data_IF_834347454350
#
_entry.id   IF_834347454350
#
_cell.length_a   1.000
_cell.length_b   1.000
_cell.length_c   1.000
_cell.angle_alpha   90.00
_cell.angle_beta   90.00
_cell.angle_gamma   90.00
#
_symmetry.space_group_name_H-M   'P 1'
#
loop_
_entity.id
_entity.type
_entity.pdbx_description
1 polymer ?
#
# COMPACT_ATOMS: atom_id res chain seq x y z
N UNK A 1 36.08 -14.22 4.54
CA UNK A 1 36.01 -13.27 5.42
C UNK A 1 35.07 -12.29 5.15
N UNK A 2 34.08 -12.47 6.85
CA UNK A 2 32.82 -11.62 6.81
C UNK A 2 33.44 -9.92 6.86
N UNK A 3 33.07 -9.21 5.69
CA UNK A 3 32.83 -8.03 5.82
C UNK A 3 31.64 -7.60 6.53
N UNK A 4 31.86 -6.70 7.95
CA UNK A 4 30.90 -6.17 8.41
C UNK A 4 30.39 -5.33 7.37
N UNK A 5 29.08 -5.19 7.56
CA UNK A 5 28.67 -3.89 6.60
C UNK A 5 28.52 -2.86 6.92
N UNK A 6 29.99 -1.97 6.08
CA UNK A 6 29.84 -0.72 6.58
C UNK A 6 28.68 0.38 7.25
N UNK A 7 29.55 1.06 8.37
CA UNK A 7 27.94 1.57 9.34
C UNK A 7 27.16 2.33 8.63
N UNK A 8 26.18 2.54 8.68
CA UNK A 8 24.71 2.80 7.75
C UNK A 8 24.89 4.52 7.46
N UNK A 9 24.75 4.71 6.54
CA UNK A 9 24.70 6.25 6.09
C UNK A 9 23.74 7.31 7.16
N UNK A 10 25.06 7.96 8.17
CA UNK A 10 23.85 9.00 9.32
C UNK A 10 22.40 9.10 8.88
N UNK A 11 21.82 8.82 9.79
CA UNK A 11 20.38 9.60 9.38
C UNK A 11 19.37 8.63 8.15
N UNK A 12 19.84 7.13 7.67
CA UNK A 12 19.00 6.64 6.88
C UNK A 12 17.74 5.98 7.97
N UNK A 13 16.44 6.09 7.03
CA UNK A 13 15.43 5.99 7.85
C UNK A 13 15.23 4.22 7.89
N UNK A 14 14.37 3.37 9.02
CA UNK A 14 14.85 2.11 8.94
C UNK A 14 14.31 1.66 8.68
N UNK A 15 13.09 1.58 7.15
CA UNK A 15 12.53 1.58 6.25
C UNK A 15 13.64 0.64 5.56
N UNK A 16 14.24 2.34 5.01
CA UNK A 16 14.83 2.25 3.85
C UNK A 16 16.33 1.32 4.22
N UNK A 17 16.99 1.40 5.38
CA UNK A 17 17.76 -0.01 5.59
C UNK A 17 17.55 -1.27 5.48
N UNK A 18 16.38 -1.54 6.10
CA UNK A 18 15.66 -2.91 5.78
C UNK A 18 15.45 -3.76 4.61
N UNK A 19 15.02 -2.67 4.02
CA UNK A 19 14.90 -2.82 1.98
C UNK A 19 16.22 -3.03 1.46
N UNK A 20 17.24 -2.39 1.58
CA UNK A 20 18.99 -2.39 1.48
C UNK A 20 19.32 -3.40 1.74
N UNK A 21 19.30 -3.68 2.96
CA UNK A 21 19.53 -5.39 4.01
C UNK A 21 18.71 -6.48 3.16
N UNK A 22 17.60 -6.21 2.33
CA UNK A 22 17.04 -7.60 2.01
C UNK A 22 17.70 -7.26 0.84
N UNK A 23 18.02 -6.33 0.36
CA UNK A 23 18.55 -6.39 -1.31
C UNK A 23 19.89 -6.96 -1.88
N UNK A 24 20.50 -6.67 -0.58
CA UNK A 24 22.20 -7.33 -0.53
C UNK A 24 22.18 -8.92 0.20
N UNK A 25 21.03 -9.19 1.02
CA UNK A 25 20.48 -10.44 1.19
C UNK A 25 20.26 -11.20 -0.19
N UNK A 26 19.46 -11.09 -0.97
CA UNK A 26 18.84 -11.62 -2.21
C UNK A 26 19.91 -12.15 -3.17
N UNK A 27 21.50 -10.66 -3.17
CA UNK A 27 22.46 -11.03 -4.17
C UNK A 27 23.03 -12.11 -3.27
N UNK A 28 23.23 -12.15 -2.26
CA UNK A 28 24.25 -13.16 -1.53
C UNK A 28 23.51 -14.94 -1.47
N UNK A 29 21.85 -14.72 -1.38
CA UNK A 29 21.64 -16.10 -1.77
C UNK A 29 21.29 -16.50 -2.89
N UNK A 30 21.10 -15.55 -4.12
CA UNK A 30 21.53 -16.71 -5.45
C UNK A 30 22.59 -16.49 -5.37
N UNK A 31 23.83 -16.08 -5.35
CA UNK A 31 25.30 -16.23 -5.61
C UNK A 31 25.46 -17.49 -4.61
N UNK A 32 24.39 -17.78 -3.47
CA UNK A 32 25.20 -19.14 -2.57
C UNK A 32 24.09 -20.07 -3.24
N UNK A 33 23.04 -19.83 -3.80
CA UNK A 33 21.80 -21.45 -3.99
C UNK A 33 22.25 -21.82 -5.20
N UNK A 34 23.08 -21.06 -6.53
CA UNK A 34 23.62 -20.85 -7.74
C UNK A 34 22.63 -20.93 -8.50
N UNK A 35 23.08 -21.49 -10.06
CA UNK A 35 22.06 -21.90 -10.74
C UNK A 35 20.11 -22.34 -10.75
N UNK A 36 19.21 -21.77 -11.70
CA UNK A 36 17.97 -22.12 -11.41
C UNK A 36 17.46 -21.59 -10.03
N UNK A 37 18.15 -20.62 -9.19
CA UNK A 37 17.61 -20.22 -8.03
C UNK A 37 16.88 -18.63 -8.53
N UNK A 38 15.61 -18.89 -8.61
CA UNK A 38 14.68 -17.50 -9.30
C UNK A 38 14.43 -16.69 -8.29
N UNK A 39 14.47 -15.32 -7.65
CA UNK A 39 13.69 -14.20 -6.69
C UNK A 39 12.82 -14.42 -6.98
N UNK A 40 11.61 -14.57 -6.02
CA UNK A 40 10.40 -15.08 -6.02
C UNK A 40 9.36 -14.10 -4.84
N UNK A 41 8.36 -13.80 -5.40
CA UNK A 41 7.33 -13.59 -3.98
C UNK A 41 7.55 -12.34 -3.76
N UNK A 42 7.21 -11.60 -2.42
CA UNK A 42 8.12 -10.27 -1.57
C UNK A 42 9.22 -9.80 -2.33
N UNK A 43 9.90 -10.76 -2.50
CA UNK A 43 11.81 -10.13 -2.55
C UNK A 43 11.44 -10.13 -4.43
N UNK A 44 10.97 -10.49 -5.02
CA UNK A 44 10.35 -10.30 -6.46
C UNK A 44 9.45 -8.93 -6.60
N UNK A 45 8.38 -8.68 -5.90
CA UNK A 45 8.12 -7.76 -5.48
C UNK A 45 8.46 -6.48 -5.19
N UNK A 46 9.65 -6.67 -4.59
CA UNK A 46 10.41 -5.45 -3.94
C UNK A 46 11.48 -4.94 -5.26
N UNK A 47 12.07 -6.49 -5.90
CA UNK A 47 12.74 -5.92 -7.02
C UNK A 47 12.18 -5.46 -8.43
N UNK A 48 10.80 -5.48 -8.71
CA UNK A 48 10.03 -4.68 -9.65
C UNK A 48 10.00 -2.70 -9.15
N UNK A 49 10.41 -3.31 -7.76
CA UNK A 49 10.07 -1.46 -7.16
C UNK A 49 8.27 -1.48 -6.56
N UNK A 50 7.68 -2.12 -6.43
CA UNK A 50 6.46 -2.26 -5.84
C UNK A 50 7.09 -2.15 -4.13
N UNK A 51 5.10 -1.25 -3.66
CA UNK A 51 5.79 -1.20 -1.81
C UNK A 51 5.79 -2.63 -1.56
N UNK A 52 6.26 -2.24 -0.32
CA UNK A 52 6.77 -3.09 0.60
C UNK A 52 6.17 -3.08 2.16
N UNK A 53 4.95 -2.47 1.94
CA UNK A 53 3.71 -2.43 3.29
C UNK A 53 3.23 -4.49 3.57
N UNK A 54 3.35 -4.20 4.85
CA UNK A 54 3.04 -5.14 5.24
C UNK A 54 3.49 -6.60 4.72
N UNK A 55 4.64 -6.67 4.23
CA UNK A 55 5.39 -7.72 3.77
C UNK A 55 6.27 -7.76 4.79
N UNK A 56 6.83 -9.15 5.14
CA UNK A 56 8.21 -9.41 6.07
C UNK A 56 9.01 -9.81 5.17
N UNK A 57 10.07 -9.04 5.30
CA UNK A 57 11.28 -8.95 4.54
C UNK A 57 12.66 -9.55 5.02
N UNK A 58 12.23 -9.99 6.51
CA UNK A 58 13.58 -11.16 7.32
C UNK A 58 14.06 -11.74 6.57
N UNK A 59 13.57 -12.19 5.66
CA UNK A 59 14.03 -13.54 4.86
C UNK A 59 13.88 -13.24 3.73
N UNK A 60 14.67 -13.44 2.30
CA UNK A 60 14.82 -13.93 1.01
C UNK A 60 13.39 -15.09 0.16
N UNK A 61 12.72 -14.53 -0.66
CA UNK A 61 12.09 -15.03 -0.95
C UNK A 61 12.64 -16.02 -2.33
N UNK A 62 13.12 -17.29 -2.79
CA UNK A 62 14.20 -18.15 -3.66
C UNK A 62 12.87 -19.30 -4.53
N UNK A 63 12.70 -19.00 -5.44
CA UNK A 63 11.89 -20.27 -6.06
C UNK A 63 12.81 -20.86 -6.90
N UNK A 64 12.70 -22.23 -6.84
CA UNK A 64 13.56 -23.39 -7.64
C UNK A 64 12.51 -24.40 -8.47
N UNK A 65 12.63 -24.61 -9.36
CA UNK A 65 12.06 -25.80 -10.29
C UNK A 65 12.27 -27.24 -9.81
N UNK A 66 13.36 -27.01 -9.82
CA UNK A 66 14.18 -28.50 -9.03
C UNK A 66 14.98 -28.55 -7.94
N UNK A 67 15.35 -29.88 -7.18
CA UNK A 67 16.09 -29.78 -6.24
C UNK A 67 15.22 -30.12 -4.82
N UNK A 68 16.03 -29.76 -3.31
CA UNK A 68 15.31 -29.85 -2.41
C UNK A 68 14.85 -28.16 -1.90
N UNK A 69 13.47 -28.39 -1.23
CA UNK A 69 13.51 -27.05 -0.78
C UNK A 69 14.11 -27.31 0.90
N UNK A 70 15.38 -26.42 0.98
CA UNK A 70 16.15 -26.20 2.13
C UNK A 70 15.93 -24.55 2.41
N UNK A 71 14.85 -24.09 3.27
CA UNK A 71 14.66 -23.11 3.80
C UNK A 71 15.43 -22.75 4.91
N UNK A 72 16.23 -21.57 5.63
CA UNK A 72 16.86 -21.28 6.51
C UNK A 72 16.69 -19.87 6.98
N UNK A 73 17.70 -19.54 8.17
CA UNK A 73 17.26 -17.90 8.80
C UNK A 73 17.26 -16.80 7.65
N UNK A 74 17.70 -17.13 6.47
CA UNK A 74 18.32 -15.97 5.79
C UNK A 74 17.38 -16.02 4.39
N UNK A 75 16.86 -17.20 3.82
CA UNK A 75 15.89 -17.84 2.67
C UNK A 75 15.07 -18.68 2.88
N UNK A 76 13.74 -18.27 2.04
CA UNK A 76 12.78 -19.41 2.07
C UNK A 76 13.10 -19.63 0.38
N UNK A 77 13.50 -20.79 0.58
CA UNK A 77 13.36 -21.90 -1.09
C UNK A 77 11.99 -22.53 -1.28
N UNK A 78 11.33 -22.28 -2.09
CA UNK A 78 10.08 -22.23 -2.28
C UNK A 78 10.18 -23.70 -3.77
N UNK A 79 9.23 -24.57 -4.26
CA UNK A 79 8.96 -25.06 -5.41
C UNK A 79 7.81 -24.88 -5.80
N UNK A 80 8.66 -24.73 -7.45
CA UNK A 80 7.62 -24.41 -8.21
C UNK A 80 7.55 -24.84 -10.08
N UNK A 81 7.72 -24.92 -10.57
CA UNK A 81 7.84 -24.87 -11.96
C UNK A 81 7.33 -23.24 -12.88
N UNK A 82 8.26 -23.10 -13.76
CA UNK A 82 7.49 -21.98 -14.36
C UNK A 82 7.54 -22.08 -16.06
N UNK A 83 6.17 -21.45 -16.02
CA UNK A 83 5.42 -21.32 -17.32
C UNK A 83 6.26 -20.27 -18.51
N UNK A 84 5.66 -20.32 -19.58
CA UNK A 84 6.83 -19.64 -20.35
C UNK A 84 6.31 -18.18 -20.21
N UNK A 85 7.52 -17.52 -20.01
CA UNK A 85 6.94 -15.65 -20.14
C UNK A 85 6.87 -15.06 -18.57
N UNK A 86 7.29 -16.47 -17.46
CA UNK A 86 6.68 -16.11 -15.90
C UNK A 86 8.09 -15.47 -15.49
N UNK A 87 9.34 -15.34 -16.09
CA UNK A 87 10.56 -15.07 -15.32
C UNK A 87 11.09 -14.15 -16.39
N UNK A 88 11.50 -12.91 -15.73
CA UNK A 88 12.73 -11.70 -16.35
C UNK A 88 13.85 -11.70 -15.96
N UNK A 89 14.69 -10.33 -15.85
CA UNK A 89 15.54 -10.13 -15.00
C UNK A 89 15.63 -9.12 -14.86
N UNK A 90 15.91 -8.63 -13.55
CA UNK A 90 16.10 -7.34 -12.97
C UNK A 90 17.17 -7.01 -12.18
N UNK A 91 17.89 -5.97 -12.33
CA UNK A 91 19.29 -6.11 -11.69
C UNK A 91 20.38 -7.18 -11.89
N UNK A 92 20.80 -7.63 -12.74
CA UNK A 92 21.13 -8.74 -13.31
C UNK A 92 20.52 -10.31 -12.67
N UNK A 93 19.61 -10.20 -12.14
CA UNK A 93 18.96 -11.46 -11.07
C UNK A 93 18.11 -11.64 -12.23
N UNK A 94 18.03 -13.56 -11.74
CA UNK A 94 16.67 -13.93 -12.84
C UNK A 94 15.59 -13.73 -11.42
N UNK A 95 14.42 -13.30 -11.65
CA UNK A 95 13.54 -12.91 -11.48
C UNK A 95 12.15 -13.69 -12.03
N UNK A 96 11.13 -13.76 -11.18
CA UNK A 96 9.87 -13.95 -11.16
C UNK A 96 9.37 -12.70 -12.10
N UNK A 97 8.22 -12.61 -13.60
CA UNK A 97 7.45 -11.87 -13.40
C UNK A 97 6.84 -10.79 -12.79
N UNK A 98 6.86 -9.34 -12.50
CA UNK A 98 5.60 -8.93 -11.70
C UNK A 98 4.17 -9.07 -11.39
N UNK A 99 3.22 -9.87 -12.20
CA UNK A 99 2.30 -10.59 -12.05
C UNK A 99 2.32 -11.32 -11.38
N UNK A 100 3.52 -12.45 -11.63
CA UNK A 100 3.81 -13.79 -11.14
C UNK A 100 4.11 -13.39 -9.30
N UNK A 101 5.01 -12.53 -9.10
CA UNK A 101 5.35 -11.97 -7.99
C UNK A 101 4.13 -11.40 -7.04
N UNK A 102 3.14 -10.54 -7.80
CA UNK A 102 2.37 -10.27 -6.74
C UNK A 102 0.81 -11.47 -6.57
N UNK A 103 1.12 -12.34 -7.60
CA UNK A 103 0.41 -13.76 -7.07
C UNK A 103 0.61 -14.04 -6.09
N UNK A 104 2.03 -14.94 -6.11
CA UNK A 104 3.02 -15.54 -5.10
C UNK A 104 2.73 -15.04 -3.97
N UNK A 105 2.85 -13.14 -3.46
CA UNK A 105 3.29 -12.49 -2.51
C UNK A 105 1.64 -12.79 -1.89
N UNK A 106 0.65 -12.45 -2.79
CA UNK A 106 -0.56 -12.11 -2.38
C UNK A 106 -1.32 -13.95 -1.83
N UNK A 107 -0.68 -14.89 -2.23
CA UNK A 107 -1.22 -16.20 -1.79
C UNK A 107 -0.38 -16.48 -0.44
N UNK A 108 0.89 -15.84 -0.02
CA UNK A 108 1.61 -16.12 1.12
C UNK A 108 1.40 -15.53 2.05
N UNK A 109 1.02 -14.18 1.84
CA UNK A 109 0.61 -13.04 2.58
C UNK A 109 -0.87 -12.58 3.05
N UNK A 110 -1.80 -11.92 2.62
CA UNK A 110 -2.67 -11.51 2.78
C UNK A 110 -3.98 -10.99 1.30
N UNK A 111 -4.98 -10.79 1.41
CA UNK A 111 -5.82 -10.30 0.83
C UNK A 111 -5.80 -8.89 0.30
N UNK A 112 -5.44 -7.79 1.63
CA UNK A 112 -4.73 -6.55 1.87
C UNK A 112 -3.51 -6.56 0.82
N UNK A 113 -2.49 -7.14 1.10
CA UNK A 113 -1.63 -7.07 0.69
C UNK A 113 -1.17 -7.16 -1.11
N UNK A 114 -1.96 -7.81 -1.44
CA UNK A 114 -2.42 -8.32 -2.56
C UNK A 114 -3.13 -7.65 -3.27
N UNK A 115 -3.93 -6.50 -2.56
CA UNK A 115 -4.72 -5.46 -3.35
C UNK A 115 -3.74 -4.20 -3.31
N UNK A 116 -2.56 -3.99 -2.56
CA UNK A 116 -1.68 -2.97 -2.16
C UNK A 116 -0.61 -3.00 -3.71
N UNK A 117 -0.43 -4.57 -3.89
CA UNK A 117 0.59 -4.76 -4.89
C UNK A 117 -0.08 -4.90 -5.99
N UNK A 118 -1.16 -5.41 -6.56
CA UNK A 118 -1.65 -5.00 -7.33
C UNK A 118 -2.32 -3.79 -8.09
N UNK A 119 -2.99 -2.76 -7.47
CA UNK A 119 -2.67 -1.40 -7.37
C UNK A 119 -1.40 -1.04 -7.98
N UNK A 120 -0.98 -0.96 -7.25
CA UNK A 120 1.02 -0.83 -7.48
C UNK A 120 1.35 -0.99 -9.20
N UNK A 121 1.30 -2.25 -9.16
CA UNK A 121 1.63 -2.86 -10.19
C UNK A 121 0.78 -2.34 -11.82
N UNK A 122 -0.16 -2.01 -11.52
CA UNK A 122 -1.09 -1.47 -12.35
C UNK A 122 -0.99 -0.28 -12.95
N UNK A 123 -0.83 0.32 -11.74
CA UNK A 123 -0.61 1.99 -11.65
C UNK A 123 0.86 2.41 -12.57
N UNK A 124 1.77 1.58 -12.31
CA UNK A 124 2.83 1.83 -12.93
C UNK A 124 3.27 1.00 -14.11
N UNK A 125 2.12 0.54 -14.82
CA UNK A 125 1.90 -0.62 -15.50
C UNK A 125 2.63 -1.35 -16.01
N UNK A 126 3.56 -2.24 -14.88
CA UNK A 126 4.41 -3.30 -14.85
C UNK A 126 3.48 -4.93 -15.45
N UNK A 127 2.06 -4.91 -15.51
CA UNK A 127 1.23 -5.41 -15.71
C UNK A 127 0.13 -5.37 -15.92
N UNK A 128 -0.60 -6.05 -16.85
CA UNK A 128 -2.27 -5.17 -17.50
C UNK A 128 -3.30 -6.10 -16.20
N UNK A 129 -4.35 -6.04 -16.36
CA UNK A 129 -5.49 -6.23 -15.53
C UNK A 129 -5.48 -7.60 -16.25
N UNK A 130 -5.78 -7.83 -17.29
CA UNK A 130 -6.03 -8.61 -17.79
C UNK A 130 -4.54 -10.18 -17.51
N UNK A 131 -3.39 -9.77 -17.79
CA UNK A 131 -2.38 -10.28 -17.17
C UNK A 131 -2.07 -10.83 -16.17
N UNK A 132 -2.37 -9.78 -15.15
CA UNK A 132 -2.59 -10.19 -13.87
C UNK A 132 -3.63 -11.64 -13.21
N UNK A 133 -4.84 -11.11 -13.82
CA UNK A 133 -6.15 -12.21 -14.15
C UNK A 133 -5.56 -13.27 -14.48
N UNK A 134 -4.84 -13.70 -15.82
CA UNK A 134 -4.55 -14.23 -16.34
C UNK A 134 -3.65 -15.36 -15.33
N UNK A 135 -2.52 -14.61 -14.44
CA UNK A 135 -1.46 -15.23 -14.14
C UNK A 135 -2.20 -16.03 -12.42
N UNK A 136 -3.07 -15.24 -11.93
CA UNK A 136 -3.83 -15.99 -10.70
C UNK A 136 -4.79 -16.93 -10.95
N UNK A 137 -5.37 -16.88 -12.22
CA UNK A 137 -6.14 -18.05 -12.57
C UNK A 137 -5.25 -19.36 -13.25
N UNK A 138 -4.12 -19.05 -14.03
CA UNK A 138 -3.06 -20.17 -13.87
C UNK A 138 -2.41 -20.93 -12.85
N UNK A 139 -2.28 -20.06 -11.56
CA UNK A 139 -2.18 -20.83 -10.42
C UNK A 139 -3.11 -20.81 -9.36
N UNK A 140 -4.51 -20.86 -9.51
CA UNK A 140 -5.39 -21.09 -8.68
C UNK A 140 -5.48 -22.40 -7.93
N UNK A 141 -4.61 -23.12 -8.02
CA UNK A 141 -4.47 -24.36 -7.38
C UNK A 141 -3.71 -24.87 -6.21
N UNK A 142 -2.77 -23.12 -5.74
CA UNK A 142 -1.81 -22.74 -4.86
C UNK A 142 -2.51 -22.64 -3.55
N UNK A 143 -2.11 -22.85 -2.47
CA UNK A 143 -2.57 -22.34 -1.11
C UNK A 143 -2.72 -20.50 -1.57
N UNK A 144 -3.50 -20.04 -0.64
CA UNK A 144 -3.97 -18.78 -0.72
C UNK A 144 -4.60 -18.41 -2.16
N UNK A 145 -4.55 -18.88 -3.09
CA UNK A 145 -5.23 -18.36 -4.50
C UNK A 145 -6.67 -17.73 -4.46
N UNK A 146 -7.19 -17.87 -3.55
CA UNK A 146 -8.56 -17.52 -3.59
C UNK A 146 -8.47 -16.19 -3.84
N UNK A 147 -7.53 -16.00 -2.09
CA UNK A 147 -7.50 -14.38 -1.70
C UNK A 147 -6.71 -13.57 -2.58
N UNK A 148 -5.65 -14.28 -3.38
CA UNK A 148 -5.19 -13.79 -4.23
C UNK A 148 -6.07 -13.11 -5.38
N UNK A 149 -6.91 -14.51 -5.85
CA UNK A 149 -7.36 -14.18 -7.20
C UNK A 149 -8.98 -12.72 -6.75
N UNK A 150 -9.23 -13.08 -5.59
CA UNK A 150 -10.13 -11.61 -4.96
C UNK A 150 -9.01 -10.34 -4.84
N UNK A 151 -8.32 -10.55 -4.54
CA UNK A 151 -7.23 -9.15 -4.55
C UNK A 151 -7.04 -8.59 -5.80
N UNK A 152 -6.87 -9.80 -6.98
CA UNK A 152 -6.48 -9.32 -8.63
C UNK A 152 -7.80 -8.53 -9.21
N UNK A 153 -9.03 -9.32 -8.66
CA UNK A 153 -9.95 -8.39 -9.25
C UNK A 153 -10.36 -7.63 -8.54
N UNK A 154 -9.77 -7.26 -7.22
CA UNK A 154 -10.40 -5.77 -6.93
C UNK A 154 -9.42 -4.80 -7.04
N UNK A 155 -8.10 -5.02 -7.53
CA UNK A 155 -6.92 -4.58 -7.97
C UNK A 155 -7.34 -3.17 -9.02
N UNK A 156 -7.03 -1.79 -9.14
CA UNK A 156 -7.10 -0.99 -10.07
C UNK A 156 -6.24 -0.26 -9.86
N UNK A 157 -5.64 0.26 -10.95
CA UNK A 157 -4.25 0.98 -10.94
C UNK A 157 -4.53 2.73 -11.23
N UNK A 158 -6.01 3.25 -10.72
CA UNK A 158 -5.97 4.82 -10.74
C UNK A 158 -5.39 4.64 -8.90
N UNK A 159 -5.78 3.85 -7.95
CA UNK A 159 -5.14 4.03 -6.59
C UNK A 159 -3.63 4.59 -6.68
N UNK A 160 -2.97 5.33 -6.53
CA UNK A 160 -1.77 6.27 -6.48
C UNK A 160 -0.85 5.64 -5.59
N UNK A 161 -1.31 5.84 -4.10
CA UNK A 161 -0.85 5.15 -3.12
C UNK A 161 -1.16 3.78 -2.31
N UNK A 162 0.20 3.61 -1.32
CA UNK A 162 -0.27 2.28 -0.44
C UNK A 162 -1.35 2.45 0.25
N UNK A 163 -1.93 4.04 0.67
CA UNK A 163 -2.84 3.78 1.26
C UNK A 163 -4.00 4.15 0.99
N UNK A 164 -4.00 4.57 -0.45
CA UNK A 164 -5.74 4.86 -0.99
C UNK A 164 -6.25 3.54 -1.32
N UNK A 165 -4.99 2.41 -1.96
CA UNK A 165 -5.62 1.16 -1.74
C UNK A 165 -5.98 0.31 -0.46
N UNK A 166 -5.59 0.45 0.57
CA UNK A 166 -6.03 0.01 1.95
C UNK A 166 -6.98 0.61 2.17
N UNK A 167 -7.45 1.93 2.21
CA UNK A 167 -8.30 2.44 2.21
C UNK A 167 -9.70 2.20 1.85
N UNK A 168 -9.75 1.62 0.33
CA UNK A 168 -10.83 1.18 -0.88
C UNK A 168 -10.61 0.09 0.24
N UNK A 169 -9.89 -0.71 0.31
CA UNK A 169 -10.12 -2.04 1.01
C UNK A 169 -10.89 -2.05 2.01
N UNK A 170 -10.82 -1.44 3.26
CA UNK A 170 -11.58 -0.98 3.95
C UNK A 170 -13.39 -0.28 4.07
N UNK A 171 -13.07 0.75 2.67
CA UNK A 171 -14.37 1.10 2.63
C UNK A 171 -15.04 0.19 2.10
N UNK A 172 -14.74 -0.76 1.51
CA UNK A 172 -15.88 -2.47 0.80
C UNK A 172 -15.78 -3.36 2.16
N UNK A 173 -14.54 -3.40 2.80
CA UNK A 173 -15.19 -4.01 4.09
C UNK A 173 -16.54 -3.88 5.06
N UNK A 174 -16.67 -2.48 5.26
CA UNK A 174 -17.62 -2.19 5.64
C UNK A 174 -18.82 -1.49 4.95
N UNK A 175 -19.17 -2.05 4.09
CA UNK A 175 -19.99 -2.41 3.00
C UNK A 175 -20.53 -0.80 2.40
N UNK A 176 -19.21 -0.06 2.64
CA UNK A 176 -19.33 1.27 1.81
C UNK A 176 -19.71 0.90 0.19
N UNK A 177 -20.39 2.33 -0.37
CA UNK A 177 -20.20 2.21 -2.16
C UNK A 177 -18.74 2.36 -2.56
N UNK A 178 -18.44 1.57 -3.69
CA UNK A 178 -17.27 1.82 -4.48
C UNK A 178 -17.00 3.02 -4.54
N UNK A 179 -15.54 3.89 -4.08
CA UNK A 179 -15.53 5.52 -4.31
C UNK A 179 -14.88 5.45 -6.29
N UNK A 180 -15.65 6.33 -6.47
CA UNK A 180 -15.05 7.16 -7.76
C UNK A 180 -13.00 7.16 -7.12
N UNK A 181 -12.41 6.84 -8.03
CA UNK A 181 -10.81 6.97 -8.13
C UNK A 181 -10.38 8.24 -8.80
N UNK A 182 -9.54 9.49 -8.40
CA UNK A 182 -8.67 10.94 -8.77
C UNK A 182 -9.98 11.28 -9.50
N UNK A 183 -11.01 11.68 -9.16
CA UNK A 183 -11.82 12.53 -9.51
C UNK A 183 -12.02 13.44 -9.70
N UNK A 184 -12.32 14.19 -11.04
CA UNK A 184 -12.25 15.17 -11.19
C UNK A 184 -13.77 16.35 -10.86
N UNK A 185 -13.65 17.46 -10.30
CA UNK A 185 -14.34 17.98 -9.38
C UNK A 185 -14.18 19.27 -10.37
N UNK A 186 -15.42 19.48 -11.36
CA UNK A 186 -15.81 20.88 -12.51
C UNK A 186 -16.66 21.25 -12.33
N UNK A 187 -16.50 22.73 -12.98
CA UNK A 187 -17.73 24.00 -12.30
C UNK A 187 -19.01 23.66 -13.50
N UNK A 188 -19.78 24.33 -13.10
CA UNK A 188 -21.14 24.13 -14.50
C UNK A 188 -20.64 25.05 -15.77
N UNK A 189 -19.34 25.74 -15.75
CA UNK A 189 -18.50 25.71 -17.16
C UNK A 189 -17.69 25.01 -17.89
N UNK A 190 -18.01 23.30 -16.64
CA UNK A 190 -16.42 22.94 -17.15
C UNK A 190 -15.52 22.70 -16.90
N UNK A 191 -15.06 23.88 -15.75
CA UNK A 191 -13.87 24.31 -15.79
C UNK A 191 -13.34 23.50 -14.63
N UNK A 192 -12.22 22.77 -14.52
CA UNK A 192 -11.77 21.43 -13.50
C UNK A 192 -11.19 22.75 -12.05
N UNK A 193 -11.76 22.32 -11.34
CA UNK A 193 -11.08 22.99 -10.13
C UNK A 193 -10.38 21.91 -9.02
N UNK A 194 -11.27 20.79 -8.94
CA UNK A 194 -9.84 20.21 -8.06
C UNK A 194 -9.74 18.65 -8.15
N UNK A 195 -8.71 17.94 -8.46
CA UNK A 195 -8.68 16.23 -8.58
C UNK A 195 -8.77 15.71 -7.02
N UNK A 196 -9.75 14.75 -6.64
CA UNK A 196 -9.41 14.16 -5.57
C UNK A 196 -9.44 12.54 -5.34
N UNK A 197 -8.59 12.03 -4.48
CA UNK A 197 -8.05 10.84 -4.15
C UNK A 197 -9.80 9.95 -4.28
N UNK A 198 -10.10 10.09 -3.78
CA UNK A 198 -11.72 9.41 -4.20
C UNK A 198 -13.03 10.53 -3.62
N UNK A 199 -14.18 10.22 -4.42
CA UNK A 199 -15.44 10.56 -4.32
C UNK A 199 -16.36 9.18 -4.54
N UNK A 200 -17.14 9.34 -2.98
CA UNK A 200 -18.21 8.70 -2.77
C UNK A 200 -19.44 9.29 -2.64
N UNK A 201 -20.19 8.22 -3.56
CA UNK A 201 -21.53 9.11 -3.94
C UNK A 201 -22.22 10.16 -4.14
N UNK A 202 -20.63 10.89 -5.22
CA UNK A 202 -20.60 12.38 -5.31
C UNK A 202 -20.87 12.95 -4.35
N UNK A 203 -20.63 13.13 -3.40
CA UNK A 203 -20.77 14.01 -1.84
C UNK A 203 -19.92 13.91 -0.98
N UNK A 204 -18.90 12.64 -0.76
CA UNK A 204 -18.12 12.94 -0.07
C UNK A 204 -16.74 12.66 -0.59
N UNK A 205 -15.63 13.41 -0.26
CA UNK A 205 -14.38 13.25 -0.39
C UNK A 205 -13.52 13.18 0.32
N UNK A 206 -12.74 11.97 -0.17
CA UNK A 206 -11.67 12.21 0.91
C UNK A 206 -10.57 11.93 0.16
N UNK A 207 -9.40 12.43 0.80
CA UNK A 207 -7.78 12.59 0.67
C UNK A 207 -6.72 11.98 1.66
N UNK A 208 -5.77 11.28 0.36
CA UNK A 208 -4.68 10.41 1.49
C UNK A 208 -3.36 11.24 1.86
N UNK A 209 -3.32 12.14 1.35
CA UNK A 209 -1.67 12.66 1.59
C UNK A 209 -2.06 14.32 1.82
N UNK A 210 -2.81 15.34 1.87
CA UNK A 210 -3.08 16.65 2.62
C UNK A 210 -3.28 16.55 4.25
N UNK A 211 -2.22 17.74 4.22
CA UNK A 211 -2.54 18.53 5.55
C UNK A 211 -3.25 19.28 5.61
N UNK A 212 -4.22 18.57 6.86
CA UNK A 212 -5.67 20.02 7.45
C UNK A 212 -5.75 21.01 5.95
N UNK A 213 -6.50 21.00 4.96
CA UNK A 213 -7.79 21.95 4.57
C UNK A 213 -9.03 21.46 5.28
N UNK A 214 -9.28 22.65 6.34
CA UNK A 214 -10.94 22.29 6.47
C UNK A 214 -11.81 23.01 5.30
N UNK A 215 -12.51 22.17 4.27
CA UNK A 215 -13.89 22.49 3.46
C UNK A 215 -14.66 21.41 3.24
N UNK A 216 -15.54 21.89 3.20
CA UNK A 216 -16.82 20.60 2.68
C UNK A 216 -16.19 20.42 1.02
N UNK A 217 -17.14 19.10 1.23
CA UNK A 217 -17.42 18.85 -0.13
C UNK A 217 -18.23 19.56 -1.05
N UNK A 218 -19.06 20.25 0.22
CA UNK A 218 -20.48 20.92 -0.54
C UNK A 218 -20.01 22.27 -0.95
N UNK A 219 -18.91 22.80 -0.27
CA UNK A 219 -18.26 24.16 -0.66
C UNK A 219 -17.47 24.08 -1.95
N UNK A 220 -16.53 22.96 -1.82
CA UNK A 220 -16.10 23.20 -3.46
C UNK A 220 -17.14 22.75 -4.92
N UNK A 221 -18.22 22.08 -4.33
CA UNK A 221 -19.17 21.25 -5.14
C UNK A 221 -19.62 22.62 -5.14
N UNK A 222 -20.15 23.76 -4.28
CA UNK A 222 -20.87 24.92 -4.87
C UNK A 222 -20.44 25.63 -5.05
N UNK A 223 -19.19 25.84 -4.97
CA UNK A 223 -18.00 26.84 -5.75
C UNK A 223 -17.95 26.58 -7.29
N UNK A 224 -18.09 25.48 -7.33
CA UNK A 224 -18.47 24.56 -8.57
C UNK A 224 -19.71 25.05 -9.00
N UNK A 225 -20.38 24.94 -8.73
CA UNK A 225 -21.86 25.34 -8.90
C UNK A 225 -21.98 27.04 -8.99
N UNK A 226 -21.16 28.37 -9.18
CA UNK A 226 -21.61 29.68 -8.95
C UNK A 226 -22.24 29.67 -7.81
N UNK A 227 -22.41 29.06 -6.37
CA UNK A 227 -23.11 29.72 -5.48
C UNK A 227 -22.73 30.07 -4.07
N UNK A 228 -23.17 30.93 -3.53
CA UNK A 228 -22.97 31.88 -2.82
C UNK A 228 -22.04 30.57 -1.28
N UNK A 229 -20.82 30.69 -1.01
CA UNK A 229 -20.77 29.82 0.40
C UNK A 229 -21.47 30.70 1.58
N UNK A 230 -21.87 29.38 2.34
CA UNK A 230 -22.79 29.24 3.56
C UNK A 230 -22.01 29.89 4.58
N UNK A 231 -22.70 30.99 5.44
CA UNK A 231 -21.74 31.77 6.34
C UNK A 231 -21.61 30.55 7.39
N UNK A 232 -20.66 30.91 8.10
CA UNK A 232 -19.60 30.58 9.34
C UNK A 232 -20.61 30.54 10.46
N UNK A 233 -20.84 29.28 11.29
CA UNK A 233 -21.31 29.45 12.50
C UNK A 233 -20.01 29.19 13.59
N UNK A 234 -19.61 29.61 14.51
CA UNK A 234 -18.36 28.74 14.95
C UNK A 234 -18.81 27.81 16.36
N UNK A 235 -17.99 26.52 15.75
CA UNK A 235 -18.71 25.79 17.03
C UNK A 235 -17.01 25.21 17.44
N UNK A 236 -17.01 25.13 18.41
CA UNK A 236 -15.75 24.62 19.26
C UNK A 236 -15.81 23.45 19.03
N UNK A 237 -13.97 23.50 18.76
CA UNK A 237 -13.20 22.89 18.37
C UNK A 237 -12.52 21.85 20.07
N UNK A 238 -12.69 20.35 20.14
CA UNK A 238 -12.22 19.18 20.54
C UNK A 238 -11.08 19.03 20.44
N UNK A 239 -9.78 19.76 21.12
CA UNK A 239 -8.68 19.66 21.15
C UNK A 239 -8.42 18.07 21.93
N UNK A 240 -8.11 16.92 21.41
CA UNK A 240 -7.31 15.90 22.39
C UNK A 240 -6.35 16.03 22.10
N UNK A 241 -5.65 16.68 23.45
CA UNK A 241 -4.38 16.55 23.62
C UNK A 241 -3.49 15.48 24.29
N UNK A 242 -2.72 15.01 23.40
CA UNK A 242 -2.19 13.40 24.50
C UNK A 242 -1.05 14.24 25.64
N UNK A 243 -0.79 13.83 26.11
CA UNK A 243 0.18 14.40 27.15
C UNK A 243 2.14 14.41 26.82
N UNK A 244 1.85 15.80 26.71
CA UNK A 244 2.81 16.40 27.13
C UNK A 244 3.98 16.07 25.31
N UNK A 245 3.77 17.25 24.50
CA UNK A 245 5.11 17.93 23.84
C UNK A 245 4.89 19.76 23.55
N UNK A 246 5.62 20.36 24.26
CA UNK A 246 5.82 21.85 23.67
C UNK A 246 6.24 22.32 22.57
N UNK A 247 5.68 23.42 21.90
CA UNK A 247 6.06 23.64 20.32
C UNK A 247 7.33 23.85 20.15
N UNK A 248 8.08 22.91 19.08
CA UNK A 248 9.45 23.85 18.71
C UNK A 248 9.01 23.44 17.11
N UNK A 249 9.60 24.16 16.44
CA UNK A 249 9.73 24.30 14.80
C UNK A 249 9.53 23.16 14.04
N UNK A 250 8.69 23.85 12.67
CA UNK A 250 8.22 23.30 11.40
C UNK A 250 9.70 22.41 11.13
N UNK A 251 9.81 20.73 10.45
CA UNK A 251 10.14 20.22 9.49
C UNK A 251 9.32 19.58 8.49
N UNK A 252 9.48 19.29 7.12
CA UNK A 252 8.85 19.43 6.43
C UNK A 252 8.80 18.43 5.39
N UNK A 253 8.54 16.56 6.17
CA UNK A 253 8.45 15.18 6.33
C UNK A 253 7.63 14.74 7.23
N UNK A 254 6.71 14.51 7.17
CA UNK A 254 5.41 13.93 8.40
C UNK A 254 4.93 13.08 7.48
N UNK A 255 4.25 11.91 7.61
CA UNK A 255 3.66 10.55 7.40
C UNK A 255 2.38 11.33 7.04
N UNK A 256 1.52 11.14 5.85
CA UNK A 256 0.38 11.28 5.34
C UNK A 256 -0.98 11.22 6.07
N UNK A 257 -1.81 12.35 6.50
CA UNK A 257 -3.11 11.94 6.98
C UNK A 257 -4.30 11.92 6.37
N UNK A 258 -4.92 10.95 6.48
CA UNK A 258 -6.49 10.71 5.90
C UNK A 258 -7.78 11.34 6.37
N UNK A 259 -8.26 12.18 5.37
CA UNK A 259 -9.35 12.89 6.17
C UNK A 259 -10.70 12.97 5.59
N UNK A 260 -11.91 13.07 5.90
CA UNK A 260 -13.06 13.16 5.14
C UNK A 260 -13.90 14.11 5.45
N UNK A 261 -14.88 14.38 4.30
CA UNK A 261 -15.80 15.93 4.41
C UNK A 261 -17.13 15.65 4.36
N UNK A 262 -18.07 15.65 4.48
CA UNK A 262 -19.48 16.19 4.05
C UNK A 262 -20.23 15.47 4.32
N UNK A 263 -22.07 14.96 4.47
CA UNK A 263 -22.57 15.95 4.60
C UNK A 263 -23.80 15.65 5.75
N UNK A 264 -24.51 16.21 6.78
CA UNK A 264 -25.18 15.29 7.71
C UNK A 264 -26.58 15.08 7.93
N UNK A 265 -26.98 15.49 6.36
CA UNK A 265 -28.59 14.54 6.14
C UNK A 265 -28.74 13.86 5.03
N UNK A 266 -27.06 12.70 4.73
CA UNK A 266 -27.72 11.39 4.13
C UNK A 266 -26.63 10.12 4.72
N UNK A 267 -25.50 10.81 5.61
CA UNK A 267 -24.83 10.63 6.29
C UNK A 267 -24.97 9.67 7.90
N UNK A 268 -25.69 8.77 7.58
CA UNK A 268 -26.34 8.31 8.81
C UNK A 268 -24.84 7.21 9.43
N UNK A 269 -24.61 6.29 8.98
CA UNK A 269 -23.47 5.36 9.15
C UNK A 269 -22.00 6.00 9.17
N UNK A 270 -22.26 6.67 7.72
CA UNK A 270 -20.69 6.97 7.17
C UNK A 270 -20.08 8.16 8.48
N UNK A 271 -21.01 8.89 9.04
CA UNK A 271 -20.04 10.00 10.11
C UNK A 271 -20.10 9.65 11.00
N UNK A 272 -20.14 8.05 11.51
CA UNK A 272 -20.18 7.40 12.94
C UNK A 272 -18.77 6.79 13.45
N UNK A 273 -18.92 5.87 11.58
CA UNK A 273 -18.01 4.88 11.31
C UNK A 273 -16.61 5.81 10.72
N UNK A 274 -16.85 6.56 10.07
CA UNK A 274 -15.28 7.37 9.28
C UNK A 274 -14.30 7.68 10.51
N UNK A 275 -14.62 8.20 11.50
CA UNK A 275 -13.65 8.70 12.63
C UNK A 275 -13.03 7.68 13.09
N UNK A 276 -13.80 6.51 13.67
CA UNK A 276 -12.88 5.59 13.87
C UNK A 276 -12.11 4.59 12.46
N UNK A 277 -12.94 4.46 11.23
CA UNK A 277 -12.12 4.06 10.41
C UNK A 277 -10.72 4.51 10.06
N UNK A 278 -10.69 6.12 9.76
CA UNK A 278 -9.99 6.62 9.44
C UNK A 278 -8.79 7.13 10.85
N UNK A 279 -9.24 6.62 12.14
CA UNK A 279 -8.28 6.00 13.08
C UNK A 279 -7.53 4.67 12.77
N UNK A 280 -8.08 3.26 12.88
CA UNK A 280 -7.82 2.64 11.83
C UNK A 280 -7.23 2.37 10.72
N UNK A 281 -7.22 3.22 10.13
CA UNK A 281 -5.93 3.22 8.97
C UNK A 281 -5.18 3.91 8.95
N UNK A 282 -5.34 5.04 9.98
CA UNK A 282 -4.05 5.77 10.94
C UNK A 282 -3.19 4.63 11.71
N UNK A 283 -3.85 4.44 12.61
CA UNK A 283 -3.34 3.10 13.27
C UNK A 283 -2.35 1.63 12.31
N UNK A 284 -2.92 1.48 11.13
CA UNK A 284 -2.64 0.63 10.54
C UNK A 284 -1.70 0.93 9.59
N UNK A 285 -1.44 2.25 9.59
CA UNK A 285 -0.24 2.96 8.41
C UNK A 285 0.80 2.69 9.14
N UNK A 286 0.39 3.39 10.49
CA UNK A 286 1.98 3.39 11.18
C UNK A 286 1.83 2.82 12.72
N UNK A 287 2.02 1.56 11.97
CA UNK A 287 2.07 0.23 13.65
C UNK A 287 3.18 0.70 14.29
N UNK A 288 3.27 1.68 15.52
CA UNK A 288 4.40 2.31 16.42
C UNK A 288 4.62 1.18 16.75
N UNK A 289 5.76 0.24 16.84
CA UNK A 289 6.37 -0.67 17.33
C UNK A 289 6.88 -0.43 18.53
N UNK A 290 5.84 -0.95 19.44
CA UNK A 290 5.88 -0.69 21.03
C UNK A 290 7.91 -1.08 21.32
N UNK A 291 8.32 0.38 21.33
CA UNK A 291 9.76 -0.15 22.35
C UNK A 291 9.75 -0.54 23.33
N UNK A 292 9.66 -2.21 23.59
CA UNK A 292 9.35 -2.43 24.82
C UNK A 292 10.42 -1.90 25.87
N UNK A 293 10.39 -1.20 26.94
CA UNK A 293 11.01 -0.50 27.86
C UNK A 293 11.63 -1.56 28.35
N UNK A 294 13.46 -2.21 28.64
CA UNK A 294 13.79 -2.84 29.16
C UNK A 294 13.72 -2.31 30.70
N UNK A 295 12.93 -2.59 31.68
CA UNK A 295 13.04 -2.06 32.88
C UNK A 295 14.27 -2.87 33.65
N UNK A 296 15.05 -1.89 33.83
CA UNK A 296 16.66 -2.26 34.61
C UNK A 296 15.70 -2.69 35.77
N UNK A 297 16.55 -3.60 36.82
CA UNK A 297 16.19 -4.37 38.40
C UNK A 297 16.88 -5.42 38.29
#
# INVERSE_FOLDING_TARGET
MYVEPGASPAGEASWDRTKRLHLLKTRAVINRLGPGAVVSHQSAAMLHGLPTWGLDLSRVHVTKATGRRRSDSIADVHRSHFDPGELTVVDGLQVVTAARAVAETACASSYEVGVVLGDAALHSRLVSPEALMATVDRHRVWHGSPAARAAARFANGLSESVGESRLRVLLANHGFPEPELQAEIRDGSGRLIARVDLLLERTCVVEFDGAMKYGKADDLVAEARGQPPRTRVPGRAHRLAGPGSTPHHSQPNSPGFASCWGCADVAGPLNRLFPALLSDVWAAINPVRDQGTGNGG
#
